data_IF_410126235373
#
_entry.id   IF_410126235373
#
_cell.length_a   1.000
_cell.length_b   1.000
_cell.length_c   1.000
_cell.angle_alpha   90.00
_cell.angle_beta   90.00
_cell.angle_gamma   90.00
#
_symmetry.space_group_name_H-M   'P 1'
#
loop_
_entity.id
_entity.type
_entity.pdbx_description
1 polymer ?
#
# COMPACT_ATOMS: atom_id res chain seq x y z
N UNK A 1 -56.73 55.51 -26.96
CA UNK A 1 -57.31 55.18 -28.68
C UNK A 1 -55.78 55.44 -29.34
N UNK A 2 -55.29 54.50 -29.46
CA UNK A 2 -55.14 53.28 -30.83
C UNK A 2 -54.93 53.94 -32.43
N UNK A 3 -53.68 53.37 -32.71
CA UNK A 3 -53.24 52.32 -32.88
C UNK A 3 -52.18 51.95 -33.55
N UNK A 4 -51.60 50.50 -33.17
CA UNK A 4 -50.39 50.18 -34.61
C UNK A 4 -50.20 50.19 -35.72
N UNK A 5 -49.18 50.36 -36.04
CA UNK A 5 -48.51 49.27 -37.26
C UNK A 5 -46.56 49.19 -37.19
N UNK A 6 -46.32 48.13 -37.18
CA UNK A 6 -44.76 47.60 -37.10
C UNK A 6 -44.22 47.66 -38.42
N UNK A 7 -42.75 47.53 -38.80
CA UNK A 7 -41.58 47.05 -39.08
C UNK A 7 -40.30 47.67 -38.73
N UNK A 8 -39.12 46.69 -38.69
CA UNK A 8 -38.52 46.07 -38.86
C UNK A 8 -37.35 45.20 -37.71
N UNK A 9 -37.02 44.23 -37.25
CA UNK A 9 -36.06 43.86 -37.00
C UNK A 9 -34.94 42.87 -37.67
N UNK A 10 -34.06 43.82 -38.36
CA UNK A 10 -33.48 43.32 -39.44
C UNK A 10 -31.57 43.28 -39.09
N UNK A 11 -31.49 43.02 -37.90
CA UNK A 11 -29.40 42.72 -37.44
C UNK A 11 -29.44 41.76 -36.82
N UNK A 12 -29.71 41.53 -36.02
CA UNK A 12 -29.87 40.08 -34.70
C UNK A 12 -29.13 38.68 -35.32
N UNK A 13 -29.51 38.10 -36.16
CA UNK A 13 -29.72 36.65 -36.21
C UNK A 13 -28.40 37.00 -37.14
N UNK A 14 -27.47 37.59 -37.79
CA UNK A 14 -26.26 37.01 -38.47
C UNK A 14 -24.82 37.45 -37.35
N UNK A 15 -25.61 38.02 -36.23
CA UNK A 15 -24.15 38.15 -35.02
C UNK A 15 -24.17 36.70 -33.99
N UNK A 16 -25.12 36.09 -34.16
CA UNK A 16 -25.50 34.76 -33.40
C UNK A 16 -24.65 33.45 -34.34
N UNK A 17 -25.02 33.84 -35.41
CA UNK A 17 -24.59 32.32 -36.65
C UNK A 17 -23.25 32.97 -36.72
N UNK A 18 -22.59 33.95 -37.35
CA UNK A 18 -20.92 34.43 -36.95
C UNK A 18 -20.03 33.67 -35.74
N UNK A 19 -20.74 33.92 -34.44
CA UNK A 19 -20.03 33.42 -33.02
C UNK A 19 -19.76 32.52 -32.72
N UNK A 20 -20.66 31.49 -33.59
CA UNK A 20 -21.14 29.99 -33.65
C UNK A 20 -20.11 29.22 -34.62
N UNK A 21 -20.28 30.08 -35.82
CA UNK A 21 -18.98 29.73 -36.78
C UNK A 21 -17.69 29.54 -36.33
N UNK A 22 -17.24 30.57 -35.56
CA UNK A 22 -16.08 31.37 -34.94
C UNK A 22 -15.58 30.23 -33.86
N UNK A 23 -16.70 30.22 -33.22
CA UNK A 23 -16.42 28.78 -32.10
C UNK A 23 -15.86 27.51 -32.91
N UNK A 24 -16.94 27.07 -33.70
CA UNK A 24 -16.30 26.02 -34.66
C UNK A 24 -15.19 26.00 -35.29
N UNK A 25 -14.80 27.25 -35.85
CA UNK A 25 -13.70 26.90 -36.46
C UNK A 25 -12.23 26.99 -35.33
N UNK A 26 -12.60 27.74 -34.40
CA UNK A 26 -11.47 27.49 -33.39
C UNK A 26 -11.59 26.19 -32.41
N UNK A 27 -12.93 25.60 -32.46
CA UNK A 27 -12.50 24.55 -31.97
C UNK A 27 -11.74 23.11 -32.84
N UNK A 28 -11.67 23.39 -34.40
CA UNK A 28 -11.47 22.79 -35.39
C UNK A 28 -10.08 23.02 -35.48
N UNK A 29 -10.06 24.53 -35.17
CA UNK A 29 -7.70 24.97 -35.44
C UNK A 29 -7.58 23.85 -34.06
N UNK A 30 -7.88 24.01 -32.78
CA UNK A 30 -7.48 23.39 -31.53
C UNK A 30 -7.75 21.63 -31.44
N UNK A 31 -8.55 21.41 -32.28
CA UNK A 31 -8.44 19.80 -32.79
C UNK A 31 -7.64 19.88 -33.53
N UNK A 32 -7.09 20.32 -34.88
CA UNK A 32 -5.91 20.16 -35.77
C UNK A 32 -4.88 20.36 -35.21
N UNK A 33 -4.51 20.97 -34.06
CA UNK A 33 -3.36 21.76 -33.24
C UNK A 33 -2.97 20.33 -32.41
N UNK A 34 -4.35 19.61 -31.32
CA UNK A 34 -3.50 18.58 -30.87
C UNK A 34 -3.52 17.62 -31.81
N UNK A 35 -4.08 16.61 -32.66
CA UNK A 35 -3.39 16.18 -33.74
C UNK A 35 -2.45 16.15 -34.58
N UNK A 36 -1.90 17.00 -34.65
CA UNK A 36 -0.75 17.67 -35.02
C UNK A 36 0.62 17.32 -34.47
N UNK A 37 0.12 17.53 -33.12
CA UNK A 37 0.90 17.34 -31.83
C UNK A 37 1.04 15.62 -31.18
N UNK A 38 0.23 15.34 -31.11
CA UNK A 38 0.05 13.68 -31.12
C UNK A 38 0.46 12.96 -32.16
N UNK A 39 0.78 13.34 -33.62
CA UNK A 39 1.45 12.79 -34.24
C UNK A 39 2.51 13.43 -34.64
N UNK A 40 3.12 14.44 -34.20
CA UNK A 40 4.60 15.07 -33.47
C UNK A 40 5.26 13.85 -32.57
N UNK A 41 4.45 13.44 -31.48
CA UNK A 41 4.96 12.80 -30.50
C UNK A 41 5.03 11.53 -30.71
N UNK A 42 3.90 10.54 -31.67
CA UNK A 42 4.12 9.34 -32.30
C UNK A 42 5.11 9.08 -32.98
N UNK A 43 5.39 10.35 -34.31
CA UNK A 43 6.91 9.85 -34.96
C UNK A 43 7.80 10.23 -34.27
N UNK A 44 7.72 10.76 -32.96
CA UNK A 44 9.21 10.71 -31.71
C UNK A 44 9.16 9.73 -31.34
N UNK A 45 8.43 9.00 -31.23
CA UNK A 45 8.03 7.33 -30.56
C UNK A 45 8.83 6.56 -31.12
N UNK A 46 7.99 6.33 -32.52
CA UNK A 46 8.54 5.35 -33.98
C UNK A 46 10.16 5.86 -34.13
N UNK A 47 10.34 6.83 -33.78
CA UNK A 47 11.76 7.46 -34.02
C UNK A 47 12.42 6.92 -32.68
N UNK A 48 12.03 6.98 -31.97
CA UNK A 48 12.92 5.73 -30.95
C UNK A 48 12.86 4.65 -30.93
N UNK A 49 11.70 3.67 -31.50
CA UNK A 49 11.13 2.50 -31.03
C UNK A 49 12.26 1.82 -32.70
N UNK A 50 12.38 2.73 -33.84
CA UNK A 50 13.21 2.13 -34.77
C UNK A 50 14.55 2.04 -34.21
N UNK A 51 15.28 2.23 -33.08
CA UNK A 51 16.24 1.89 -32.94
C UNK A 51 16.20 0.70 -31.72
N UNK A 52 15.42 0.03 -31.58
CA UNK A 52 15.45 -1.37 -31.14
C UNK A 52 16.44 -2.10 -32.44
N UNK A 53 16.73 -1.88 -33.44
CA UNK A 53 17.60 -2.70 -34.18
C UNK A 53 19.09 -2.55 -33.69
N UNK A 54 19.07 -2.05 -32.27
CA UNK A 54 20.82 -1.96 -31.95
C UNK A 54 19.94 -3.28 -30.70
N UNK A 55 19.18 -3.84 -30.25
CA UNK A 55 19.09 -5.11 -29.45
C UNK A 55 19.54 -5.91 -30.03
N UNK A 56 20.66 -6.39 -31.02
CA UNK A 56 21.29 -7.87 -31.70
C UNK A 56 22.99 -7.64 -31.17
N UNK A 57 23.18 -7.04 -30.92
CA UNK A 57 24.88 -6.87 -30.59
C UNK A 57 25.20 -7.12 -28.75
N UNK A 58 24.54 -7.18 -27.94
CA UNK A 58 24.22 -7.32 -26.53
C UNK A 58 24.28 -8.45 -26.20
N UNK A 59 24.74 -9.72 -26.77
CA UNK A 59 24.65 -10.74 -26.91
C UNK A 59 26.16 -11.85 -26.86
N UNK A 60 27.39 -10.34 -26.87
CA UNK A 60 28.30 -11.05 -27.13
C UNK A 60 29.51 -11.24 -25.78
N UNK A 61 29.48 -12.85 -25.14
CA UNK A 61 30.32 -12.70 -24.06
C UNK A 61 31.96 -12.60 -24.16
N UNK A 62 32.49 -11.81 -25.51
CA UNK A 62 33.69 -11.35 -25.01
C UNK A 62 33.86 -10.01 -24.86
N UNK A 63 35.18 -10.22 -24.49
CA UNK A 63 35.63 -9.41 -23.87
C UNK A 63 35.44 -7.94 -24.88
N UNK A 64 34.76 -6.55 -24.08
CA UNK A 64 34.73 -5.41 -25.22
C UNK A 64 36.21 -4.92 -25.29
N UNK A 65 37.15 -5.12 -26.96
CA UNK A 65 38.09 -4.78 -27.57
C UNK A 65 37.69 -3.33 -28.05
N UNK A 66 38.42 -2.24 -27.79
CA UNK A 66 38.43 -1.03 -27.85
C UNK A 66 37.08 -0.82 -29.32
N UNK A 67 36.74 0.33 -28.44
CA UNK A 67 35.97 1.09 -29.42
C UNK A 67 36.65 2.03 -29.99
N UNK A 68 36.74 1.71 -31.75
CA UNK A 68 37.02 2.61 -32.84
C UNK A 68 36.50 3.56 -32.44
N UNK A 69 37.30 5.36 -32.15
CA UNK A 69 37.15 6.74 -32.02
C UNK A 69 37.13 7.26 -33.37
N UNK A 70 37.48 6.63 -34.69
CA UNK A 70 37.76 7.30 -35.98
C UNK A 70 36.45 8.19 -36.55
N UNK A 71 35.10 7.92 -36.41
CA UNK A 71 34.00 8.85 -36.29
C UNK A 71 33.25 9.77 -35.69
N UNK A 72 34.13 9.71 -34.09
CA UNK A 72 33.51 10.59 -33.18
C UNK A 72 34.82 11.62 -32.47
N UNK A 73 33.83 12.86 -32.02
CA UNK A 73 34.63 14.04 -31.75
C UNK A 73 35.61 13.30 -30.13
N UNK A 74 37.20 13.32 -30.63
CA UNK A 74 37.95 12.54 -29.39
C UNK A 74 37.30 13.11 -28.07
N UNK A 75 37.09 14.24 -27.51
CA UNK A 75 36.66 14.35 -26.48
C UNK A 75 35.47 14.07 -25.71
N UNK A 76 34.75 13.57 -26.77
CA UNK A 76 33.30 12.92 -26.82
C UNK A 76 33.71 11.04 -26.78
N UNK A 77 34.66 10.42 -27.33
CA UNK A 77 34.84 9.43 -27.50
C UNK A 77 35.16 8.88 -25.91
N UNK A 78 36.71 9.67 -25.89
CA UNK A 78 37.53 9.09 -24.54
C UNK A 78 36.11 9.33 -23.31
N UNK A 79 35.41 9.99 -22.86
CA UNK A 79 34.33 10.36 -22.02
C UNK A 79 33.10 9.19 -22.05
N UNK A 80 33.56 8.24 -23.37
CA UNK A 80 32.06 7.17 -23.84
C UNK A 80 33.25 5.95 -22.92
N UNK A 81 34.27 5.91 -23.32
CA UNK A 81 35.32 4.40 -23.02
C UNK A 81 35.84 4.50 -21.58
N UNK A 82 35.79 6.04 -20.62
CA UNK A 82 35.98 6.36 -19.45
C UNK A 82 34.54 5.64 -19.12
N UNK A 83 33.43 6.43 -19.20
CA UNK A 83 32.20 5.30 -18.52
C UNK A 83 31.74 3.94 -19.11
N UNK A 84 32.49 3.57 -19.95
CA UNK A 84 32.42 1.90 -20.46
C UNK A 84 33.01 0.94 -19.38
N UNK A 85 34.45 1.60 -19.09
CA UNK A 85 35.32 1.09 -18.15
C UNK A 85 34.65 1.34 -17.07
N UNK A 86 34.13 2.20 -16.36
CA UNK A 86 32.96 2.32 -14.81
C UNK A 86 32.41 1.20 -14.98
N UNK A 87 31.14 1.28 -15.90
CA UNK A 87 29.96 0.29 -16.10
C UNK A 87 30.89 -1.14 -16.21
N UNK A 88 31.84 -1.44 -16.71
CA UNK A 88 32.16 -2.80 -16.20
C UNK A 88 32.65 -3.11 -15.10
N UNK A 89 33.24 -2.23 -14.23
CA UNK A 89 33.63 -2.41 -13.11
C UNK A 89 32.90 -2.65 -12.03
N UNK A 90 31.57 -1.83 -12.31
CA UNK A 90 30.04 -2.10 -11.90
C UNK A 90 29.47 -3.21 -11.77
N UNK A 91 29.45 -3.42 -13.14
CA UNK A 91 28.53 -4.69 -13.14
C UNK A 91 29.65 -6.20 -12.58
N UNK A 92 31.27 -6.15 -12.98
CA UNK A 92 31.89 -7.00 -12.10
C UNK A 92 31.04 -7.05 -10.45
N UNK A 93 31.54 -5.98 -10.31
CA UNK A 93 31.25 -5.80 -9.37
C UNK A 93 29.98 -6.44 -7.95
N UNK A 94 28.56 -6.03 -9.02
CA UNK A 94 27.57 -5.89 -9.10
C UNK A 94 26.95 -8.26 -9.20
N UNK A 95 28.01 -8.48 -9.96
CA UNK A 95 27.91 -9.81 -10.21
C UNK A 95 28.83 -10.77 -8.82
N UNK A 96 29.57 -9.78 -8.06
CA UNK A 96 30.25 -10.36 -7.03
C UNK A 96 29.59 -10.53 -5.66
N UNK A 97 28.65 -9.16 -5.98
CA UNK A 97 28.08 -9.25 -4.74
C UNK A 97 26.34 -10.25 -4.80
N UNK A 98 26.48 -10.34 -5.79
CA UNK A 98 24.96 -11.40 -6.52
C UNK A 98 25.72 -12.62 -5.89
N UNK A 99 26.41 -13.49 -6.26
CA UNK A 99 27.27 -14.45 -5.79
C UNK A 99 27.38 -14.34 -3.94
N UNK A 100 27.68 -13.39 -3.45
CA UNK A 100 27.41 -13.52 -2.09
C UNK A 100 26.14 -13.75 -1.40
N UNK A 101 25.05 -13.02 -2.20
CA UNK A 101 23.22 -12.90 -1.95
C UNK A 101 22.75 -14.59 -2.06
N UNK A 102 23.55 -15.19 -3.27
CA UNK A 102 23.29 -16.08 -3.63
C UNK A 102 23.74 -17.39 -2.13
N UNK A 103 24.90 -16.80 -1.74
CA UNK A 103 25.30 -18.04 -0.83
C UNK A 103 24.46 -17.68 0.67
N UNK A 104 24.55 -16.54 0.74
CA UNK A 104 23.69 -16.04 1.63
C UNK A 104 22.50 -16.66 1.91
N UNK A 105 21.54 -16.99 1.09
CA UNK A 105 20.21 -17.04 0.78
C UNK A 105 20.38 -18.79 1.47
N UNK A 106 21.24 -19.65 0.51
CA UNK A 106 21.30 -20.61 0.53
C UNK A 106 21.38 -21.26 2.50
N UNK A 107 22.53 -20.73 2.91
CA UNK A 107 22.66 -20.62 4.49
C UNK A 107 21.35 -20.37 5.35
N UNK A 108 20.68 -19.17 4.35
CA UNK A 108 19.63 -18.94 5.96
C UNK A 108 18.15 -20.24 5.35
N UNK A 109 18.48 -21.12 3.85
CA UNK A 109 17.76 -22.05 3.44
C UNK A 109 17.84 -23.09 4.54
N UNK A 110 19.43 -23.50 4.32
CA UNK A 110 19.73 -24.34 5.54
C UNK A 110 19.53 -24.22 7.14
N UNK A 111 19.63 -23.06 7.61
CA UNK A 111 19.12 -23.36 8.38
C UNK A 111 17.46 -23.11 9.26
N UNK A 112 17.18 -22.56 8.10
CA UNK A 112 15.35 -22.67 8.21
C UNK A 112 15.00 -24.40 7.64
N UNK A 113 15.67 -25.33 7.04
CA UNK A 113 15.30 -27.06 6.74
C UNK A 113 15.65 -27.05 8.52
N UNK A 114 16.99 -27.11 9.27
CA UNK A 114 17.25 -27.19 10.72
C UNK A 114 16.61 -27.10 11.54
N UNK A 115 15.57 -25.58 11.77
CA UNK A 115 14.15 -25.25 12.42
C UNK A 115 13.30 -26.01 12.32
N UNK A 116 12.88 -26.30 10.89
CA UNK A 116 11.69 -27.19 10.57
C UNK A 116 11.93 -28.52 10.77
N UNK A 117 12.88 -29.20 10.96
CA UNK A 117 13.23 -30.56 11.36
C UNK A 117 13.26 -30.75 13.13
N UNK A 118 13.79 -29.86 13.55
CA UNK A 118 14.07 -29.58 15.34
C UNK A 118 12.54 -29.78 15.45
N UNK A 119 11.54 -28.62 15.06
CA UNK A 119 10.57 -28.15 15.09
C UNK A 119 9.70 -29.78 15.16
N UNK A 120 9.99 -31.05 14.08
CA UNK A 120 9.11 -31.77 13.33
C UNK A 120 9.47 -32.88 14.58
N UNK A 121 10.52 -33.05 14.83
CA UNK A 121 10.58 -34.00 16.08
C UNK A 121 10.34 -33.49 17.69
N UNK A 122 10.11 -32.20 17.83
CA UNK A 122 9.44 -32.16 18.82
C UNK A 122 7.70 -32.23 19.09
N UNK A 123 6.89 -32.28 17.69
CA UNK A 123 6.09 -32.77 17.31
C UNK A 123 5.77 -34.23 18.02
N UNK A 124 6.51 -35.16 17.86
CA UNK A 124 5.55 -36.24 18.55
C UNK A 124 5.07 -36.33 19.72
N UNK A 125 4.40 -35.42 20.54
CA UNK A 125 3.68 -35.45 21.43
C UNK A 125 3.08 -33.73 21.48
N UNK A 126 2.35 -33.14 20.85
CA UNK A 126 2.09 -32.30 20.39
C UNK A 126 0.41 -32.00 19.81
N UNK A 127 -0.77 -32.18 20.80
CA UNK A 127 -2.08 -31.89 20.04
C UNK A 127 -2.27 -30.89 18.74
N UNK A 128 -2.68 -31.72 17.60
CA UNK A 128 -2.98 -30.79 16.16
C UNK A 128 -3.59 -29.23 16.51
N UNK A 129 -3.82 -28.99 17.47
CA UNK A 129 -4.79 -27.75 17.86
C UNK A 129 -3.40 -26.86 18.37
N UNK A 130 -3.33 -25.79 17.24
CA UNK A 130 -2.12 -24.87 17.35
C UNK A 130 -2.98 -23.36 17.99
N UNK A 131 -3.88 -23.22 18.12
CA UNK A 131 -4.52 -22.50 19.06
C UNK A 131 -5.68 -22.99 20.18
N UNK A 132 -5.59 -22.28 21.28
CA UNK A 132 -6.72 -23.07 22.18
C UNK A 132 -7.93 -22.91 21.97
N UNK A 133 -8.69 -23.81 22.31
CA UNK A 133 -10.00 -24.09 22.29
C UNK A 133 -10.20 -22.55 22.33
N UNK A 134 -11.51 -22.57 21.32
CA UNK A 134 -12.57 -21.14 21.43
C UNK A 134 -11.65 -19.64 20.59
N UNK A 135 -10.39 -20.31 20.27
CA UNK A 135 -9.43 -18.85 19.24
C UNK A 135 -9.82 -19.31 17.89
N UNK A 136 -9.37 -18.48 17.38
CA UNK A 136 -9.27 -18.54 15.61
C UNK A 136 -7.58 -18.56 15.13
N UNK A 137 -6.98 -19.56 14.27
CA UNK A 137 -5.83 -18.99 13.96
C UNK A 137 -6.08 -18.64 12.59
N UNK A 138 -5.41 -17.41 12.61
CA UNK A 138 -5.11 -16.66 11.55
C UNK A 138 -3.64 -16.31 11.17
N UNK A 139 -2.79 -16.30 9.67
CA UNK A 139 -2.11 -16.35 9.58
C UNK A 139 -0.62 -16.35 10.64
N UNK A 140 -0.92 -17.10 11.28
CA UNK A 140 -0.19 -18.22 12.57
C UNK A 140 0.31 -17.16 13.37
N UNK A 141 -1.08 -16.41 13.96
CA UNK A 141 -1.43 -15.77 15.34
C UNK A 141 -2.52 -17.10 15.58
N UNK A 142 -2.79 -16.55 17.20
CA UNK A 142 -4.72 -16.74 17.62
C UNK A 142 -5.27 -15.77 18.15
N UNK A 143 -6.23 -15.48 17.60
CA UNK A 143 -7.48 -14.85 18.04
C UNK A 143 -8.73 -14.94 18.94
N UNK A 144 -9.23 -13.81 20.06
CA UNK A 144 -10.40 -14.43 20.32
C UNK A 144 -11.11 -13.06 20.52
N UNK A 145 -12.33 -14.04 19.91
CA UNK A 145 -13.26 -12.45 20.19
C UNK A 145 -14.52 -13.26 21.25
N UNK A 146 -14.03 -11.93 22.23
CA UNK A 146 -15.24 -12.15 23.44
C UNK A 146 -16.79 -11.76 22.83
N UNK A 147 -17.33 -13.33 23.75
CA UNK A 147 -18.89 -12.76 23.68
C UNK A 147 -19.46 -11.71 25.04
N UNK A 148 -18.72 -11.10 25.95
CA UNK A 148 -19.40 -10.44 26.77
C UNK A 148 -19.04 -9.16 26.24
N UNK A 149 -19.45 -8.25 27.15
CA UNK A 149 -18.78 -6.45 27.14
C UNK A 149 -18.09 -6.10 28.32
N UNK A 150 -17.11 -5.20 28.41
CA UNK A 150 -16.46 -4.38 29.29
C UNK A 150 -16.05 -3.35 29.07
N UNK A 151 -15.18 -2.57 29.79
CA UNK A 151 -14.24 -1.56 29.41
C UNK A 151 -12.91 -2.05 29.06
N UNK A 152 -12.28 -0.90 28.27
CA UNK A 152 -11.23 -0.76 27.53
C UNK A 152 -9.95 -1.82 28.41
N UNK A 153 -10.20 -1.46 29.57
CA UNK A 153 -8.21 -1.85 30.52
C UNK A 153 -9.04 -3.17 30.52
N UNK A 154 -10.53 -3.58 31.69
CA UNK A 154 -11.21 -4.92 32.06
C UNK A 154 -10.63 -6.13 30.92
N UNK A 155 -10.97 -5.61 29.45
CA UNK A 155 -10.85 -6.50 28.28
C UNK A 155 -9.67 -6.70 28.29
N UNK A 156 -8.46 -5.49 28.63
CA UNK A 156 -7.20 -5.87 28.73
C UNK A 156 -7.17 -6.82 29.65
N UNK A 157 -7.42 -6.62 30.82
CA UNK A 157 -7.04 -7.67 31.61
C UNK A 157 -7.62 -9.36 31.45
N UNK A 158 -8.80 -9.39 30.59
CA UNK A 158 -9.21 -10.40 30.37
C UNK A 158 -8.37 -10.96 29.19
N UNK A 159 -7.63 -10.39 28.17
CA UNK A 159 -6.79 -10.90 27.38
C UNK A 159 -5.23 -11.84 28.13
N UNK A 160 -4.80 -10.69 29.26
CA UNK A 160 -3.76 -11.18 29.55
C UNK A 160 -4.11 -12.16 30.76
N UNK A 161 -5.22 -12.32 31.02
CA UNK A 161 -5.30 -13.83 32.35
C UNK A 161 -5.28 -14.72 31.16
N UNK A 162 -5.18 -14.68 29.80
CA UNK A 162 -5.31 -16.01 29.03
C UNK A 162 -4.17 -15.92 28.01
N UNK A 163 -2.98 -14.98 28.58
CA UNK A 163 -1.34 -15.14 28.35
C UNK A 163 -1.39 -14.41 26.76
N UNK A 164 -1.99 -13.43 26.59
CA UNK A 164 -2.26 -12.87 25.38
C UNK A 164 -2.55 -11.49 26.05
N UNK A 165 -2.61 -10.05 24.73
CA UNK A 165 -3.39 -9.20 25.24
C UNK A 165 -4.28 -8.47 23.67
N UNK A 166 -4.77 -7.20 24.26
CA UNK A 166 -5.66 -6.92 23.19
C UNK A 166 -4.44 -6.77 21.76
N UNK A 167 -5.69 -6.90 20.66
CA UNK A 167 -4.95 -6.73 19.41
C UNK A 167 -4.27 -5.80 18.63
N UNK A 168 -3.09 -5.61 18.35
CA UNK A 168 -2.24 -4.78 18.03
C UNK A 168 -2.31 -5.20 16.26
N UNK A 169 -2.73 -4.13 15.61
CA UNK A 169 -2.80 -4.13 13.46
C UNK A 169 -2.13 -3.64 13.25
N UNK A 170 -0.88 -4.75 12.36
CA UNK A 170 0.26 -4.38 12.49
C UNK A 170 0.93 -3.35 10.46
N UNK A 171 -0.69 -4.48 9.78
CA UNK A 171 -0.44 -4.25 8.37
C UNK A 171 -1.97 -4.13 7.99
N UNK A 172 -2.16 -3.84 6.59
CA UNK A 172 -3.77 -4.20 5.80
C UNK A 172 -3.92 -5.11 6.05
N UNK A 173 -3.02 -6.56 5.57
CA UNK A 173 -3.59 -8.01 5.89
C UNK A 173 -4.06 -8.17 6.90
N UNK A 174 -3.42 -7.67 8.06
CA UNK A 174 -3.70 -8.14 9.24
C UNK A 174 -5.41 -7.79 9.24
N UNK A 175 -5.33 -6.66 9.15
CA UNK A 175 -6.86 -5.17 9.15
C UNK A 175 -7.89 -6.45 8.14
N UNK A 176 -7.34 -6.43 7.29
CA UNK A 176 -8.68 -7.22 6.38
C UNK A 176 -8.74 -8.58 6.75
N UNK A 177 -8.02 -9.72 7.49
CA UNK A 177 -8.24 -10.66 8.13
C UNK A 177 -8.90 -10.56 9.38
N UNK A 178 -8.93 -9.69 10.41
CA UNK A 178 -9.69 -9.35 11.29
C UNK A 178 -11.21 -9.06 10.96
N UNK A 179 -11.24 -8.05 9.91
CA UNK A 179 -12.69 -7.76 9.39
C UNK A 179 -13.68 -9.29 8.93
N UNK A 180 -12.69 -10.57 8.23
CA UNK A 180 -13.00 -11.38 8.08
C UNK A 180 -13.26 -12.18 8.81
N UNK A 181 -13.15 -11.79 9.91
CA UNK A 181 -13.68 -13.46 11.20
C UNK A 181 -15.32 -13.37 11.44
N UNK A 182 -15.33 -14.33 11.71
CA UNK A 182 -17.15 -15.05 11.96
C UNK A 182 -17.87 -14.20 12.96
N UNK A 183 -18.30 -13.31 12.99
CA UNK A 183 -19.14 -12.37 14.16
C UNK A 183 -20.01 -11.49 13.49
N UNK A 184 -21.19 -10.82 14.53
CA UNK A 184 -22.33 -10.43 14.42
C UNK A 184 -21.67 -9.02 13.72
N UNK A 185 -22.45 -8.42 12.30
CA UNK A 185 -21.87 -6.97 11.44
C UNK A 185 -22.08 -6.26 12.61
N UNK A 186 -22.43 -5.82 14.06
CA UNK A 186 -22.95 -4.61 14.45
C UNK A 186 -22.52 -4.76 15.61
N UNK A 187 -21.51 -6.32 15.92
CA UNK A 187 -20.59 -5.59 16.83
C UNK A 187 -19.62 -4.51 16.61
N UNK A 188 -19.13 -4.10 17.74
CA UNK A 188 -17.92 -3.20 18.41
C UNK A 188 -16.80 -3.93 19.23
N UNK A 189 -15.76 -3.18 18.75
CA UNK A 189 -14.52 -4.30 19.36
C UNK A 189 -13.72 -3.40 20.05
N UNK A 190 -13.00 -3.38 21.15
CA UNK A 190 -11.95 -2.65 21.67
C UNK A 190 -10.60 -3.25 21.15
N UNK A 191 -9.70 -2.39 20.68
CA UNK A 191 -8.29 -3.00 19.72
C UNK A 191 -7.32 -2.39 21.12
N UNK A 192 -6.20 -2.61 20.60
CA UNK A 192 -4.88 -2.35 21.57
C UNK A 192 -4.67 -0.64 21.39
N UNK A 193 -5.16 -0.61 20.79
CA UNK A 193 -4.89 1.32 20.68
C UNK A 193 -5.73 2.17 21.58
N UNK A 194 -4.42 2.86 22.29
CA UNK A 194 -5.09 3.61 23.21
C UNK A 194 -4.48 4.82 23.49
N UNK A 195 -4.97 6.48 23.35
CA UNK A 195 -4.56 7.56 23.46
C UNK A 195 -3.66 7.30 24.96
N UNK A 196 -2.44 8.00 25.32
CA UNK A 196 -2.03 8.02 26.54
C UNK A 196 -0.97 9.54 26.37
N UNK A 197 -1.51 10.77 27.54
CA UNK A 197 -0.72 11.49 27.27
C UNK A 197 -1.16 12.54 25.75
N UNK A 198 -2.29 12.49 24.95
CA UNK A 198 -2.52 12.82 23.66
C UNK A 198 -1.57 12.27 22.50
N UNK A 199 -0.86 10.65 22.90
CA UNK A 199 -0.19 10.28 21.91
C UNK A 199 -0.56 8.79 21.78
N UNK A 200 -1.35 8.35 20.67
CA UNK A 200 -1.79 6.65 20.40
C UNK A 200 -0.44 6.20 20.67
N UNK A 201 -0.74 4.92 21.32
CA UNK A 201 0.37 3.46 21.15
C UNK A 201 -0.44 2.13 21.64
N UNK A 202 0.11 1.80 21.24
CA UNK A 202 -0.32 0.07 21.06
C UNK A 202 0.43 -0.15 22.36
N UNK A 203 -0.67 -1.23 22.85
CA UNK A 203 -0.37 -2.31 24.07
C UNK A 203 0.91 -3.06 24.20
N UNK A 204 1.67 -3.29 22.90
CA UNK A 204 2.99 -3.81 23.22
C UNK A 204 3.84 -2.78 22.79
N UNK A 205 3.89 -1.11 22.89
CA UNK A 205 4.52 -0.18 23.01
C UNK A 205 5.09 -0.21 21.28
N UNK A 206 4.53 -0.73 20.66
CA UNK A 206 4.66 -0.28 19.18
C UNK A 206 4.57 1.03 18.67
N UNK A 207 4.88 1.33 17.61
CA UNK A 207 4.45 2.91 16.79
C UNK A 207 3.31 2.55 16.13
N UNK A 208 2.66 3.41 16.24
CA UNK A 208 1.43 3.31 14.93
C UNK A 208 1.60 3.85 13.77
N UNK A 209 1.85 2.99 12.36
CA UNK A 209 2.18 2.89 11.18
C UNK A 209 1.08 3.60 10.40
N UNK A 210 0.09 2.17 10.09
CA UNK A 210 -1.00 2.51 9.19
C UNK A 210 -2.14 2.70 10.04
N UNK A 211 -3.47 3.36 9.74
CA UNK A 211 -4.52 3.76 10.73
C UNK A 211 -5.43 3.50 9.85
N UNK A 212 -6.61 2.70 10.35
CA UNK A 212 -7.52 2.43 9.41
C UNK A 212 -9.30 3.21 10.03
N UNK A 213 -8.72 4.89 10.50
CA UNK A 213 -10.47 5.18 10.63
C UNK A 213 -11.05 5.57 10.17
N UNK A 214 -12.42 5.20 10.48
CA UNK A 214 -13.54 5.79 9.77
C UNK A 214 -13.58 7.33 9.60
N UNK A 215 -14.37 7.55 8.12
CA UNK A 215 -14.79 8.78 7.91
C UNK A 215 -14.91 9.78 9.25
N UNK A 216 -14.08 10.87 9.31
CA UNK A 216 -14.33 11.92 10.40
C UNK A 216 -13.87 11.59 11.67
N UNK A 217 -13.13 10.57 11.86
CA UNK A 217 -12.39 10.10 12.91
C UNK A 217 -10.96 10.01 12.74
N UNK A 218 -9.88 10.34 14.10
CA UNK A 218 -10.57 10.33 15.22
C UNK A 218 -11.42 11.61 15.62
N UNK A 219 -12.01 12.20 16.33
CA UNK A 219 -12.74 13.13 16.70
C UNK A 219 -12.46 13.34 18.06
N UNK A 220 -11.84 12.62 18.90
CA UNK A 220 -11.45 13.47 20.06
C UNK A 220 -12.78 13.11 21.47
N UNK A 221 -13.66 13.15 20.79
CA UNK A 221 -14.71 13.49 21.57
C UNK A 221 -15.29 14.70 21.29
N UNK A 222 -15.14 15.55 20.41
CA UNK A 222 -14.58 16.97 20.20
C UNK A 222 -14.13 17.30 20.96
N UNK A 223 -14.29 18.90 21.76
CA UNK A 223 -13.63 20.02 22.26
C UNK A 223 -13.63 19.33 23.97
N UNK A 224 -13.49 17.99 24.08
CA UNK A 224 -13.48 18.02 25.64
C UNK A 224 -12.60 16.70 25.93
N UNK A 225 -11.94 15.97 25.15
CA UNK A 225 -10.76 14.90 24.88
C UNK A 225 -10.80 13.94 26.22
N UNK A 226 -11.79 13.20 25.63
CA UNK A 226 -12.50 12.07 26.72
C UNK A 226 -12.40 11.01 25.87
N UNK A 227 -12.02 10.48 24.81
CA UNK A 227 -12.18 9.69 23.48
C UNK A 227 -10.47 8.97 23.81
N UNK A 228 -10.04 8.42 24.56
CA UNK A 228 -8.76 8.18 24.58
C UNK A 228 -8.53 6.31 23.94
N UNK A 229 -9.25 5.85 23.54
CA UNK A 229 -9.67 4.13 23.71
C UNK A 229 -10.41 3.99 22.41
N UNK A 230 -9.71 3.13 21.40
CA UNK A 230 -9.86 2.76 20.21
C UNK A 230 -10.74 1.53 20.18
N UNK A 231 -11.96 1.59 19.41
CA UNK A 231 -12.76 0.48 18.74
C UNK A 231 -12.62 0.36 17.40
N UNK A 232 -13.11 -0.82 17.33
CA UNK A 232 -13.45 -1.52 15.24
C UNK A 232 -14.93 -1.82 15.35
N UNK A 233 -15.21 -1.27 14.23
CA UNK A 233 -16.94 -1.79 13.62
C UNK A 233 -16.89 -2.75 12.73
N UNK A 234 -17.28 -4.05 13.11
CA UNK A 234 -17.27 -5.24 12.34
C UNK A 234 -17.66 -5.20 10.63
N UNK A 235 -17.48 -5.86 9.89
CA UNK A 235 -18.07 -5.65 8.74
C UNK A 235 -18.55 -4.34 8.00
N UNK A 236 -17.57 -3.05 8.44
CA UNK A 236 -17.79 -1.94 8.48
C UNK A 236 -16.44 -1.77 7.00
N UNK A 237 -16.11 -0.94 6.16
CA UNK A 237 -15.36 -1.32 5.24
C UNK A 237 -13.72 -1.28 5.46
N UNK A 238 -13.21 -2.50 5.16
CA UNK A 238 -12.47 -3.30 6.10
C UNK A 238 -10.75 -2.06 6.79
N UNK A 239 -10.97 -1.26 5.66
CA UNK A 239 -9.66 0.13 6.49
C UNK A 239 -10.13 1.07 6.45
N UNK A 240 -11.44 1.29 6.62
CA UNK A 240 -12.04 2.67 7.50
C UNK A 240 -13.14 2.22 7.94
N UNK A 241 -12.68 1.40 9.61
CA UNK A 241 -13.38 1.46 10.09
C UNK A 241 -13.21 1.58 11.73
N UNK A 242 -12.27 2.00 11.81
CA UNK A 242 -11.94 2.69 13.66
C UNK A 242 -12.32 3.54 14.30
N UNK A 243 -12.63 3.76 15.09
CA UNK A 243 -13.43 5.23 15.96
C UNK A 243 -12.63 5.46 17.16
N UNK A 244 -12.72 6.40 17.80
CA UNK A 244 -12.42 6.79 19.12
C UNK A 244 -13.42 7.02 19.61
N UNK A 245 -13.44 6.33 21.20
CA UNK A 245 -14.42 6.71 22.03
C UNK A 245 -14.00 6.44 23.36
N UNK A 246 -15.00 6.45 24.31
CA UNK A 246 -14.42 6.63 26.15
C UNK A 246 -14.08 5.66 26.52
N UNK A 247 -12.88 5.09 27.44
CA UNK A 247 -12.62 4.01 27.43
C UNK A 247 -13.41 3.24 28.60
N UNK A 248 -14.69 4.37 28.91
CA UNK A 248 -15.61 4.15 30.26
C UNK A 248 -16.75 2.89 29.28
N UNK A 249 -17.02 2.82 27.75
CA UNK A 249 -17.52 2.36 27.11
C UNK A 249 -17.76 1.00 27.20
N UNK A 250 -18.84 0.12 27.45
CA UNK A 250 -18.99 -1.29 27.10
C UNK A 250 -18.63 -1.80 25.93
N UNK A 251 -17.84 -2.54 25.75
CA UNK A 251 -17.58 -3.39 23.86
C UNK A 251 -17.04 -4.85 23.97
N UNK A 252 -17.50 -5.42 23.27
CA UNK A 252 -17.16 -6.48 23.22
C UNK A 252 -15.54 -6.39 22.74
N UNK A 253 -14.40 -7.18 22.84
CA UNK A 253 -12.75 -6.76 22.61
C UNK A 253 -12.56 -8.03 21.65
N UNK A 254 -11.09 -7.95 21.16
CA UNK A 254 -10.22 -8.91 20.53
C UNK A 254 -8.98 -8.53 21.29
N UNK A 255 -8.79 -10.06 21.77
CA UNK A 255 -7.24 -10.46 22.19
C UNK A 255 -6.39 -11.35 21.15
N UNK A 256 -5.32 -11.20 21.13
CA UNK A 256 -4.48 -11.91 20.09
C UNK A 256 -3.32 -12.64 21.05
N UNK A 257 -2.40 -13.35 20.34
CA UNK A 257 -1.32 -14.04 21.28
C UNK A 257 -0.64 -15.10 19.39
N UNK A 258 0.37 -14.72 19.86
CA UNK A 258 1.54 -15.96 18.98
C UNK A 258 1.04 -17.02 19.36
N UNK A 259 1.24 -18.12 18.30
CA UNK A 259 1.56 -19.12 18.36
C UNK A 259 1.72 -20.02 19.51
N UNK A 260 1.60 -20.96 20.42
CA UNK A 260 2.57 -21.89 21.12
C UNK A 260 3.17 -21.92 20.61
N UNK A 261 4.11 -22.36 19.71
CA UNK A 261 5.53 -23.08 19.83
C UNK A 261 6.10 -23.91 20.82
N UNK A 262 4.81 -24.76 21.43
CA UNK A 262 5.39 -25.53 22.56
C UNK A 262 6.98 -26.56 22.39
N UNK A 263 7.36 -25.54 23.41
CA UNK A 263 9.57 -26.50 23.12
C UNK A 263 9.66 -27.32 24.08
#
# INVERSE_FOLDING_TARGET
MQDYVNEEPKQEINKRTGRRAYYLIMLLFGGLCITQAILNVSLRLTSHCDKESIISECNTTQPIEDINCEQVKPAQCNRLQERSIALSRDVKTLEKTNRQHVEVIKKVEEERKRLMSMLNEMNGCVPSQRCPLGWTEINSRCYFLSTEQKKWEESRQQCQSKGADLVVINDEKEQNALYRMNGNQYLLFWIGLRSTDGTLKWVDGSELKDAFWQDGQPDLGGGNNIEDCVEMYHQSPALSNWNDVSCQTLRHWLCEKDLFFIL
#
